data_IF_745565523928
#
_entry.id   IF_745565523928
#
_cell.length_a   1.000
_cell.length_b   1.000
_cell.length_c   1.000
_cell.angle_alpha   90.00
_cell.angle_beta   90.00
_cell.angle_gamma   90.00
#
_symmetry.space_group_name_H-M   'P 1'
#
loop_
_entity.id
_entity.type
_entity.pdbx_description
1 polymer ?
#
# COMPACT_ATOMS: atom_id res chain seq x y z
N UNK A 1 9.90 14.60 14.61
CA UNK A 1 9.19 14.59 13.74
C UNK A 1 7.52 14.81 13.52
N UNK A 2 6.74 15.97 12.68
CA UNK A 2 5.58 16.06 13.21
C UNK A 2 4.94 15.31 11.59
N UNK A 3 4.16 14.24 12.05
CA UNK A 3 3.38 13.52 10.79
C UNK A 3 2.17 13.72 10.58
N UNK A 4 1.36 13.73 9.23
CA UNK A 4 0.29 13.93 9.34
C UNK A 4 -0.43 12.81 8.46
N UNK A 5 -1.65 12.07 8.73
CA UNK A 5 -2.48 10.77 8.25
C UNK A 5 -3.39 10.83 7.67
N UNK A 6 -4.13 10.64 6.81
CA UNK A 6 -5.59 11.05 6.16
C UNK A 6 -5.92 8.98 6.58
N UNK A 7 -7.19 9.19 7.37
CA UNK A 7 -7.66 7.52 7.03
C UNK A 7 -8.42 7.22 6.30
N UNK A 8 -7.99 6.44 5.49
CA UNK A 8 -8.81 5.63 4.53
C UNK A 8 -9.92 4.63 4.51
N UNK A 9 -9.11 3.18 5.85
CA UNK A 9 -10.56 2.47 6.19
C UNK A 9 -9.99 1.86 7.27
N UNK A 10 -11.27 1.66 8.07
CA UNK A 10 -10.44 0.92 9.30
C UNK A 10 -11.15 -0.25 9.17
N UNK A 11 -10.50 -1.33 9.94
CA UNK A 11 -11.34 -3.04 9.48
C UNK A 11 -10.88 -3.19 10.98
N UNK A 12 -11.53 -3.86 11.48
CA UNK A 12 -11.60 -4.79 13.08
C UNK A 12 -11.45 -5.91 12.81
N UNK A 13 -10.83 -7.07 13.40
CA UNK A 13 -11.62 -8.68 12.81
C UNK A 13 -10.99 -9.39 14.28
N UNK A 14 -12.06 -9.97 14.79
CA UNK A 14 -11.57 -10.62 16.19
C UNK A 14 -11.04 -12.01 15.77
N UNK A 15 -9.58 -12.65 16.02
CA UNK A 15 -8.50 -13.71 16.28
C UNK A 15 -9.09 -14.64 16.97
N UNK A 16 -9.58 -14.73 18.17
CA UNK A 16 -9.35 -15.75 19.32
C UNK A 16 -10.70 -14.75 20.29
N UNK A 17 -11.29 -15.78 21.04
CA UNK A 17 -12.03 -15.39 22.02
C UNK A 17 -11.25 -14.14 23.08
N UNK A 18 -11.64 -13.13 23.10
CA UNK A 18 -11.13 -12.05 24.09
C UNK A 18 -10.14 -11.08 23.11
N UNK A 19 -9.52 -11.53 21.83
CA UNK A 19 -8.86 -10.83 20.97
C UNK A 19 -9.01 -10.45 19.63
N UNK A 20 -8.38 -9.84 18.97
CA UNK A 20 -8.22 -9.18 17.58
C UNK A 20 -7.71 -8.53 17.06
N UNK A 21 -7.77 -7.77 15.96
CA UNK A 21 -6.57 -7.11 15.16
C UNK A 21 -7.40 -5.98 14.70
N UNK A 22 -7.16 -5.26 14.55
CA UNK A 22 -7.94 -3.69 13.76
C UNK A 22 -6.30 -3.41 12.75
N UNK A 23 -6.69 -2.79 11.46
CA UNK A 23 -6.15 -2.63 10.71
C UNK A 23 -6.25 -1.02 10.06
N UNK A 24 -5.45 -0.05 9.97
CA UNK A 24 -6.00 1.12 9.34
C UNK A 24 -5.17 1.31 8.14
N UNK A 25 -5.75 1.87 7.19
CA UNK A 25 -5.10 2.13 5.72
C UNK A 25 -5.40 3.61 5.89
N UNK A 26 -4.08 4.23 6.09
CA UNK A 26 -3.68 5.62 6.17
C UNK A 26 -3.05 6.04 4.69
N UNK A 27 -3.07 7.52 4.43
CA UNK A 27 -2.02 7.84 3.86
C UNK A 27 -1.39 9.53 4.37
N UNK A 28 -0.13 9.38 4.46
CA UNK A 28 0.83 9.93 4.91
C UNK A 28 1.24 11.60 3.96
N UNK A 29 1.59 12.61 4.39
CA UNK A 29 1.63 14.01 3.91
C UNK A 29 2.14 13.78 2.34
N UNK A 30 2.90 12.57 2.59
CA UNK A 30 3.58 12.66 1.32
C UNK A 30 3.23 11.85 0.15
N UNK A 31 1.80 11.88 0.52
CA UNK A 31 0.53 10.59 0.08
C UNK A 31 1.26 9.14 -0.57
N UNK A 32 2.19 9.10 0.41
CA UNK A 32 2.30 7.38 1.03
C UNK A 32 1.65 6.56 1.14
N UNK A 33 1.04 5.45 1.15
CA UNK A 33 0.36 4.76 1.64
C UNK A 33 0.39 3.94 2.95
N UNK A 34 0.10 3.44 3.97
CA UNK A 34 0.52 2.88 4.93
C UNK A 34 -0.37 2.07 5.65
N UNK A 35 -0.20 0.87 6.05
CA UNK A 35 -0.75 -0.14 6.48
C UNK A 35 -0.50 0.03 8.15
N UNK A 36 -1.39 0.22 9.11
CA UNK A 36 -1.26 0.21 10.80
C UNK A 36 -1.82 -0.77 11.14
N UNK A 37 -1.50 -1.44 12.25
CA UNK A 37 -1.89 -2.72 12.89
C UNK A 37 -1.97 -2.90 14.35
N UNK A 38 -2.75 -3.11 15.01
CA UNK A 38 -3.04 -3.28 16.28
C UNK A 38 -3.80 -4.23 16.81
N UNK A 39 -3.40 -5.18 17.83
CA UNK A 39 -3.62 -6.07 18.25
C UNK A 39 -4.63 -5.46 19.07
N UNK A 40 -5.65 -6.02 19.83
CA UNK A 40 -7.17 -5.45 20.34
C UNK A 40 -7.65 -6.23 21.33
N UNK A 41 -8.05 -6.05 22.81
CA UNK A 41 -8.86 -7.05 23.25
C UNK A 41 -9.95 -6.42 23.59
N UNK A 42 -10.68 -7.46 23.52
CA UNK A 42 -12.54 -7.80 23.76
C UNK A 42 -12.98 -8.17 24.52
N UNK A 43 -14.15 -7.62 24.80
CA UNK A 43 -14.93 -7.93 25.76
C UNK A 43 -15.87 -9.35 25.67
N UNK A 44 -16.22 -10.01 26.21
CA UNK A 44 -17.28 -11.07 26.09
C UNK A 44 -18.50 -10.86 24.92
N UNK A 45 -18.70 -8.88 24.41
CA UNK A 45 -19.61 -8.94 23.77
C UNK A 45 -18.96 -7.96 22.49
N UNK A 46 -17.83 -8.47 22.48
CA UNK A 46 -16.81 -8.63 21.26
C UNK A 46 -16.11 -7.25 21.02
N UNK A 47 -16.66 -6.12 21.83
CA UNK A 47 -16.61 -4.55 21.88
C UNK A 47 -14.92 -4.75 22.01
N UNK A 48 -14.51 -3.60 21.29
CA UNK A 48 -12.77 -3.50 21.60
C UNK A 48 -12.26 -2.73 23.11
N UNK A 49 -11.75 -3.19 23.85
CA UNK A 49 -11.60 -2.25 25.22
C UNK A 49 -10.20 -1.87 25.24
N UNK A 50 -9.28 -2.50 24.49
CA UNK A 50 -7.79 -1.93 24.31
C UNK A 50 -7.45 -2.20 22.91
N UNK A 51 -6.59 -1.32 22.78
CA UNK A 51 -5.62 -1.27 21.32
C UNK A 51 -4.04 -1.40 21.75
N UNK A 52 -3.48 -2.12 21.41
CA UNK A 52 -1.88 -2.42 21.46
C UNK A 52 -1.41 -2.33 20.04
N UNK A 53 -0.34 -1.71 19.99
CA UNK A 53 0.42 -1.32 18.88
C UNK A 53 1.21 -2.73 18.21
N UNK A 54 1.07 -3.21 17.18
CA UNK A 54 2.27 -4.41 16.80
C UNK A 54 3.72 -4.07 16.92
N UNK A 55 4.17 -2.97 16.68
CA UNK A 55 5.11 -2.55 16.44
C UNK A 55 5.36 -0.85 17.79
N UNK A 56 6.18 -1.34 18.95
CA UNK A 56 6.46 -0.43 19.55
C UNK A 56 7.00 1.03 18.97
N UNK A 57 7.42 1.02 17.79
CA UNK A 57 7.90 2.45 17.32
C UNK A 57 6.23 3.20 16.30
N UNK A 58 5.31 2.34 16.25
CA UNK A 58 3.96 2.88 15.93
C UNK A 58 2.75 2.94 17.16
N UNK A 59 3.42 2.82 18.57
CA UNK A 59 2.95 3.52 19.47
C UNK A 59 1.84 4.63 19.52
N UNK A 60 2.84 5.93 19.18
CA UNK A 60 1.86 6.99 19.31
C UNK A 60 0.48 7.35 18.01
N UNK A 61 0.83 6.43 16.90
CA UNK A 61 0.30 6.66 15.90
C UNK A 61 -0.76 5.49 16.16
N UNK A 62 -0.56 4.63 16.39
CA UNK A 62 -2.03 3.61 16.98
C UNK A 62 -3.14 4.59 18.08
N UNK A 63 -2.05 4.95 19.20
CA UNK A 63 -2.79 5.66 20.22
C UNK A 63 -3.94 6.57 19.41
N UNK A 64 -3.25 7.54 18.89
CA UNK A 64 -4.40 8.50 18.31
C UNK A 64 -4.98 7.73 16.96
N UNK A 65 -5.18 7.08 16.03
CA UNK A 65 -6.04 6.20 15.48
C UNK A 65 -6.95 5.39 15.64
N UNK A 66 -6.51 5.13 16.87
CA UNK A 66 -7.50 4.03 18.21
C UNK A 66 -9.13 4.65 17.90
N UNK A 67 -9.22 5.94 18.00
CA UNK A 67 -10.50 6.97 17.70
C UNK A 67 -11.43 7.37 16.57
N UNK A 68 -10.45 6.93 15.46
CA UNK A 68 -10.59 7.59 14.49
C UNK A 68 -11.22 6.71 13.39
N UNK A 69 -12.26 7.04 12.34
CA UNK A 69 -12.82 6.64 11.14
C UNK A 69 -12.56 7.19 9.80
N UNK A 70 -12.95 6.57 8.91
CA UNK A 70 -12.13 6.73 7.51
C UNK A 70 -12.94 8.31 7.37
N UNK A 71 -11.64 9.09 7.03
CA UNK A 71 -11.93 10.15 6.28
C UNK A 71 -11.59 11.47 7.39
N UNK A 72 -10.68 10.67 8.35
CA UNK A 72 -10.03 11.68 9.30
C UNK A 72 -8.85 11.90 9.10
N UNK A 73 -8.60 12.92 9.24
CA UNK A 73 -7.06 13.73 9.54
C UNK A 73 -6.66 13.58 10.95
N UNK A 74 -5.05 12.90 10.83
CA UNK A 74 -4.62 13.36 12.43
C UNK A 74 -3.13 13.75 12.22
N UNK A 75 -2.93 14.56 12.90
CA UNK A 75 -1.74 14.82 13.22
C UNK A 75 -0.88 14.67 14.41
N UNK A 76 0.24 13.64 14.14
CA UNK A 76 1.14 12.72 15.51
C UNK A 76 2.52 13.48 15.40
N UNK A 77 2.94 14.22 17.06
CA UNK A 77 4.03 14.38 17.00
C UNK A 77 5.07 13.52 17.81
N UNK A 78 6.02 12.92 16.97
CA UNK A 78 6.99 11.21 17.16
C UNK A 78 7.98 11.78 18.42
N UNK A 79 8.20 13.10 18.29
CA UNK A 79 9.45 13.72 19.20
C UNK A 79 9.50 12.79 20.59
N UNK A 80 8.22 13.36 21.26
CA UNK A 80 8.24 13.09 22.87
C UNK A 80 8.18 11.27 23.30
N UNK A 81 8.28 10.69 22.33
CA UNK A 81 7.85 9.60 22.12
C UNK A 81 9.28 8.86 21.60
N UNK A 82 9.85 9.48 21.01
CA UNK A 82 11.14 9.26 19.81
C UNK A 82 12.30 9.44 21.10
N UNK A 83 12.19 10.94 21.58
CA UNK A 83 13.40 11.13 22.57
C UNK A 83 13.34 10.55 23.93
N UNK A 84 12.11 9.35 24.66
CA UNK A 84 11.97 8.67 25.66
C UNK A 84 12.75 7.03 25.09
N UNK A 85 12.13 6.91 23.78
CA UNK A 85 12.94 5.82 23.75
C UNK A 85 14.12 5.39 22.45
N UNK A 86 15.21 6.52 23.25
CA UNK A 86 16.26 6.74 22.29
C UNK A 86 16.13 6.61 20.71
N UNK A 87 15.12 6.79 19.96
CA UNK A 87 14.86 6.67 18.69
C UNK A 87 15.98 7.53 18.10
N UNK A 88 17.29 7.53 17.17
CA UNK A 88 17.77 8.52 16.29
C UNK A 88 16.53 8.67 15.42
N UNK A 89 17.11 9.48 14.29
CA UNK A 89 16.53 9.78 13.37
C UNK A 89 16.78 9.22 12.40
N UNK A 90 16.32 8.38 11.77
CA UNK A 90 17.24 7.62 10.62
C UNK A 90 17.57 8.72 9.34
N UNK A 91 18.58 8.51 9.06
CA UNK A 91 18.84 9.25 7.57
C UNK A 91 17.87 8.78 6.70
N UNK A 92 16.39 9.02 5.80
CA UNK A 92 16.05 8.60 4.98
C UNK A 92 16.94 8.47 3.85
N UNK A 93 17.12 6.74 3.64
CA UNK A 93 18.21 6.78 1.93
C UNK A 93 17.21 7.73 0.87
N UNK A 94 17.83 8.41 0.50
CA UNK A 94 17.04 9.25 -0.87
C UNK A 94 16.46 7.79 -1.69
N UNK A 95 15.15 8.18 -2.14
CA UNK A 95 14.23 7.67 -2.88
C UNK A 95 15.28 6.86 -4.06
N UNK A 96 15.54 5.66 -3.71
CA UNK A 96 16.47 4.71 -4.41
C UNK A 96 15.66 5.04 -5.86
N UNK A 97 15.84 5.47 -7.08
CA UNK A 97 15.39 5.75 -8.29
C UNK A 97 15.14 4.27 -8.58
N UNK A 98 14.19 3.31 -8.41
CA UNK A 98 13.52 2.44 -9.28
C UNK A 98 13.70 2.66 -10.73
N UNK A 99 14.64 2.21 -11.66
CA UNK A 99 14.72 1.62 -12.89
C UNK A 99 13.64 1.30 -13.72
N UNK A 100 12.31 1.94 -13.88
CA UNK A 100 11.76 1.32 -15.07
C UNK A 100 12.12 0.62 -15.79
N UNK A 101 11.52 -0.45 -15.83
CA UNK A 101 11.67 -1.58 -16.60
C UNK A 101 11.28 -0.80 -18.04
N UNK A 102 12.26 -0.99 -19.19
CA UNK A 102 12.50 -0.50 -20.43
C UNK A 102 11.32 -1.16 -20.66
N UNK A 103 10.33 -0.61 -21.11
CA UNK A 103 9.01 -0.82 -22.17
C UNK A 103 9.37 -0.54 -23.30
N UNK A 104 9.76 -1.31 -24.05
CA UNK A 104 9.99 -1.52 -25.64
C UNK A 104 9.46 -0.65 -26.30
N UNK A 105 10.54 0.10 -26.77
CA UNK A 105 10.46 0.74 -27.98
C UNK A 105 8.83 1.00 -28.71
N UNK A 106 7.99 1.54 -29.06
CA UNK A 106 6.64 1.47 -29.49
C UNK A 106 6.69 1.03 -31.25
N UNK A 107 8.26 1.16 -31.41
CA UNK A 107 8.48 1.61 -33.28
C UNK A 107 8.61 0.03 -33.58
N UNK A 108 9.13 -0.72 -32.28
CA UNK A 108 9.30 -2.36 -32.70
C UNK A 108 8.09 -3.03 -32.94
N UNK A 109 6.98 -2.83 -32.19
CA UNK A 109 5.99 -3.33 -32.22
C UNK A 109 4.80 -3.10 -33.74
N UNK A 110 5.00 -1.79 -33.89
CA UNK A 110 5.00 -1.85 -35.62
C UNK A 110 5.10 -2.74 -36.68
N UNK A 111 6.77 -2.95 -36.38
CA UNK A 111 7.49 -3.66 -37.72
C UNK A 111 7.30 -5.41 -37.14
N UNK A 112 6.60 -6.06 -36.09
CA UNK A 112 6.11 -7.05 -35.89
C UNK A 112 4.92 -6.87 -36.26
N UNK A 113 3.98 -6.19 -35.90
CA UNK A 113 2.76 -6.69 -36.49
C UNK A 113 2.74 -6.43 -37.99
N UNK A 114 3.33 -5.20 -38.61
CA UNK A 114 3.26 -5.28 -40.41
C UNK A 114 3.81 -6.29 -40.84
N UNK A 115 4.89 -7.18 -40.48
CA UNK A 115 5.52 -8.78 -40.86
C UNK A 115 4.67 -9.67 -40.97
N UNK A 116 3.65 -9.81 -39.74
CA UNK A 116 3.09 -10.97 -39.59
C UNK A 116 1.61 -10.88 -40.79
N UNK A 117 1.20 -9.51 -40.74
CA UNK A 117 -0.18 -9.06 -41.46
C UNK A 117 0.86 -9.48 -43.06
N UNK A 118 1.93 -9.29 -43.29
CA UNK A 118 2.13 -9.34 -44.80
C UNK A 118 2.38 -10.85 -44.90
N UNK A 119 2.85 -12.05 -44.27
CA UNK A 119 2.81 -12.89 -44.36
C UNK A 119 1.43 -13.77 -44.09
N UNK A 120 0.43 -13.26 -43.44
CA UNK A 120 -0.90 -13.97 -43.54
C UNK A 120 -1.28 -13.82 -44.64
N UNK A 121 -1.36 -12.75 -45.27
CA UNK A 121 -2.13 -11.93 -46.52
C UNK A 121 -1.34 -12.63 -47.73
N UNK A 122 -0.03 -12.90 -47.64
CA UNK A 122 1.02 -13.99 -48.77
C UNK A 122 0.15 -15.54 -48.76
N UNK A 123 0.35 -16.28 -47.83
CA UNK A 123 -0.72 -17.23 -47.33
C UNK A 123 -1.89 -17.30 -48.22
N UNK A 124 -3.03 -16.50 -47.48
CA UNK A 124 -4.25 -16.52 -48.27
C UNK A 124 -4.28 -15.81 -49.31
N UNK A 125 -3.68 -15.68 -50.24
CA UNK A 125 -3.40 -14.93 -51.74
C UNK A 125 -3.36 -16.86 -52.41
N UNK A 126 -1.72 -17.10 -51.61
CA UNK A 126 -1.29 -18.74 -52.02
C UNK A 126 -2.73 -19.12 -52.38
N UNK A 127 -3.40 -19.88 -51.49
CA UNK A 127 -4.33 -20.36 -51.10
C UNK A 127 -5.44 -20.14 -51.81
N UNK A 128 -6.03 -18.90 -52.02
CA UNK A 128 -7.10 -18.56 -53.00
C UNK A 128 -6.65 -19.05 -54.80
N UNK A 129 -5.37 -19.09 -55.00
CA UNK A 129 -4.91 -18.61 -56.54
C UNK A 129 -4.94 -20.24 -56.52
N UNK A 130 -4.41 -21.32 -55.84
CA UNK A 130 -4.39 -22.77 -55.43
C UNK A 130 -5.74 -23.39 -55.63
N UNK A 131 -6.96 -23.04 -55.29
CA UNK A 131 -8.50 -23.12 -55.65
C UNK A 131 -8.84 -22.63 -56.79
N UNK A 132 -8.44 -21.83 -56.87
CA UNK A 132 -9.12 -20.95 -58.06
C UNK A 132 -9.31 -21.66 -59.86
#
# INVERSE_FOLDING_TARGET
MIKTFLVHAVKATQTSPGKGVMVWLVTDENRIPRKVMGLTELDPQGLVTAVKPVYSREAPLVTALSRLVRGDLVTVDFRPFNLANHYEERLVYAPVVRHQPFIIIPRLSKLIALTTLACALAIALGVTYYYL
#
